data_IF_901176382869
#
_entry.id   IF_901176382869
#
_cell.length_a   1.000
_cell.length_b   1.000
_cell.length_c   1.000
_cell.angle_alpha   90.00
_cell.angle_beta   90.00
_cell.angle_gamma   90.00
#
_symmetry.space_group_name_H-M   'P 1'
#
loop_
_entity.id
_entity.type
_entity.pdbx_description
1 polymer ?
#
# COMPACT_ATOMS: atom_id res chain seq x y z
N UNK A 1 -21.11 10.25 -24.44
CA UNK A 1 -21.92 9.97 -23.68
C UNK A 1 -21.57 9.09 -22.12
N UNK A 2 -22.18 7.58 -22.82
CA UNK A 2 -21.91 7.01 -21.54
C UNK A 2 -20.19 6.95 -21.42
N UNK A 3 -19.36 7.51 -22.03
CA UNK A 3 -17.72 6.77 -21.61
C UNK A 3 -17.52 7.86 -20.59
N UNK A 4 -18.37 9.13 -20.42
CA UNK A 4 -18.41 10.02 -19.26
C UNK A 4 -18.78 9.54 -17.93
N UNK A 5 -19.58 8.74 -17.92
CA UNK A 5 -19.83 8.10 -16.65
C UNK A 5 -19.20 6.90 -16.05
N UNK A 6 -18.74 6.15 -17.42
CA UNK A 6 -17.51 5.60 -17.01
C UNK A 6 -15.96 5.61 -16.36
N UNK A 7 -15.88 6.64 -17.15
CA UNK A 7 -14.44 7.72 -16.79
C UNK A 7 -14.32 8.13 -15.55
N UNK A 8 -15.94 8.67 -14.96
CA UNK A 8 -15.69 8.98 -13.27
C UNK A 8 -15.58 8.07 -12.49
N UNK A 9 -16.06 6.57 -12.70
CA UNK A 9 -15.85 5.91 -12.35
C UNK A 9 -14.52 4.88 -11.68
N UNK A 10 -14.09 5.04 -13.06
CA UNK A 10 -12.35 4.63 -13.06
C UNK A 10 -11.78 5.43 -12.39
N UNK A 11 -11.71 6.86 -12.35
CA UNK A 11 -11.16 7.95 -11.91
C UNK A 11 -11.46 7.51 -9.94
N UNK A 12 -12.40 7.37 -9.68
CA UNK A 12 -12.64 6.88 -8.30
C UNK A 12 -11.93 5.38 -8.14
N UNK A 13 -12.02 4.47 -8.62
CA UNK A 13 -11.30 3.39 -8.42
C UNK A 13 -9.53 3.45 -8.31
N UNK A 14 -9.46 4.31 -9.16
CA UNK A 14 -7.79 4.96 -9.39
C UNK A 14 -7.62 5.60 -8.24
N UNK A 15 -8.27 6.78 -7.60
CA UNK A 15 -8.11 7.23 -6.12
C UNK A 15 -8.11 6.20 -4.83
N UNK A 16 -9.19 5.27 -5.17
CA UNK A 16 -9.11 4.53 -3.94
C UNK A 16 -8.04 3.45 -4.04
N UNK A 17 -7.54 3.11 -4.96
CA UNK A 17 -6.08 2.64 -5.07
C UNK A 17 -4.88 3.26 -4.65
N UNK A 18 -4.83 4.53 -5.38
CA UNK A 18 -3.70 5.77 -4.88
C UNK A 18 -3.94 6.10 -3.31
N UNK A 19 -4.38 5.72 -2.77
CA UNK A 19 -5.08 6.11 -1.23
C UNK A 19 -4.62 5.24 -0.50
N UNK A 20 -4.77 3.65 -0.98
CA UNK A 20 -4.58 2.82 -0.35
C UNK A 20 -2.76 2.05 -0.58
N UNK A 21 -2.92 2.60 -1.51
CA UNK A 21 -1.07 2.13 -2.04
C UNK A 21 -0.51 3.11 -1.37
N UNK A 22 -1.00 4.34 -1.35
CA UNK A 22 0.09 5.57 -0.38
C UNK A 22 0.21 4.87 1.61
N UNK A 23 -1.41 4.49 2.15
CA UNK A 23 -1.55 4.13 3.44
C UNK A 23 -0.43 2.54 3.59
N UNK A 24 -0.06 2.36 2.71
CA UNK A 24 1.00 0.81 2.58
C UNK A 24 1.99 1.13 2.42
N UNK A 25 2.35 2.07 1.89
CA UNK A 25 3.90 2.94 1.48
C UNK A 25 3.99 3.70 3.25
N UNK A 26 3.55 3.94 3.44
CA UNK A 26 3.45 4.44 5.36
C UNK A 26 3.65 3.60 6.28
N UNK A 27 2.83 2.70 5.84
CA UNK A 27 3.56 1.67 7.10
C UNK A 27 4.50 1.18 6.63
N UNK A 28 5.40 0.62 5.33
CA UNK A 28 6.53 -0.02 5.27
C UNK A 28 7.99 1.26 6.05
N UNK A 29 7.32 2.61 5.82
CA UNK A 29 8.20 3.91 6.58
C UNK A 29 8.33 3.27 7.76
N UNK A 30 6.66 3.27 8.56
CA UNK A 30 6.60 3.59 10.04
C UNK A 30 7.36 1.92 10.53
N UNK A 31 7.38 0.42 10.06
CA UNK A 31 7.81 -0.34 9.89
C UNK A 31 9.26 -0.32 9.74
N UNK A 32 10.00 0.02 8.98
CA UNK A 32 11.16 0.51 9.23
C UNK A 32 11.43 1.27 10.37
N UNK A 33 11.19 2.73 10.33
CA UNK A 33 11.54 3.56 11.98
C UNK A 33 11.90 2.21 13.14
N UNK A 34 10.25 1.29 13.23
CA UNK A 34 10.34 0.41 14.44
C UNK A 34 11.42 -0.83 14.23
N UNK A 35 12.03 -0.67 13.00
CA UNK A 35 13.00 -1.82 13.05
C UNK A 35 14.05 -0.78 13.10
N UNK A 36 14.40 -0.01 13.04
CA UNK A 36 15.69 1.32 13.11
C UNK A 36 15.89 1.24 14.79
N UNK A 37 14.64 1.69 15.36
CA UNK A 37 14.59 1.66 17.11
C UNK A 37 14.65 0.61 17.74
N UNK A 38 15.16 -1.05 16.85
CA UNK A 38 14.87 -2.00 17.97
C UNK A 38 13.10 -2.45 18.72
N UNK A 39 12.57 -1.67 18.35
CA UNK A 39 10.96 -1.91 18.68
C UNK A 39 10.64 -3.50 17.86
N UNK A 40 11.12 -3.95 16.90
CA UNK A 40 10.69 -5.13 16.16
C UNK A 40 11.87 -5.86 15.83
N UNK A 41 11.87 -7.49 15.85
CA UNK A 41 13.28 -8.01 15.34
C UNK A 41 13.48 -8.10 13.67
N UNK A 42 14.78 -8.27 13.21
CA UNK A 42 14.97 -8.54 12.02
C UNK A 42 13.84 -9.16 10.89
N UNK A 43 13.41 -10.34 11.82
CA UNK A 43 12.40 -11.63 11.33
C UNK A 43 11.00 -10.93 11.74
N UNK A 44 10.43 -10.41 12.00
CA UNK A 44 9.09 -10.00 12.35
C UNK A 44 9.12 -8.43 11.64
N UNK A 45 10.40 -7.72 11.32
CA UNK A 45 10.51 -6.80 10.25
C UNK A 45 10.44 -7.54 8.34
N UNK A 46 10.82 -8.89 8.51
CA UNK A 46 11.01 -9.16 6.88
C UNK A 46 9.51 -9.67 7.03
N UNK A 47 9.05 -10.46 7.48
CA UNK A 47 7.51 -11.08 7.45
C UNK A 47 6.96 -10.12 7.08
N UNK A 48 6.58 -8.61 8.03
CA UNK A 48 5.67 -8.08 7.72
C UNK A 48 5.76 -7.42 6.75
N UNK A 49 7.44 -7.01 6.24
CA UNK A 49 7.61 -6.43 4.63
C UNK A 49 6.94 -6.94 3.52
N UNK A 50 7.05 -8.64 3.37
CA UNK A 50 6.65 -9.22 2.19
C UNK A 50 5.00 -8.96 2.43
N UNK A 51 4.41 -9.40 3.52
CA UNK A 51 2.90 -8.90 3.74
C UNK A 51 2.60 -7.57 2.40
N UNK A 52 2.93 -6.37 2.89
CA UNK A 52 2.66 -5.54 2.81
C UNK A 52 3.07 -5.21 1.46
N UNK A 53 4.63 -5.99 0.92
CA UNK A 53 4.83 -5.63 -0.73
C UNK A 53 3.76 -6.37 -1.36
N UNK A 54 3.25 -7.37 -0.86
CA UNK A 54 2.27 -8.42 -1.84
C UNK A 54 1.21 -8.03 -1.76
N UNK A 55 0.82 -7.08 -0.99
CA UNK A 55 -0.64 -5.82 -0.70
C UNK A 55 -0.95 -5.73 -1.86
N UNK A 56 0.39 -4.23 -1.79
CA UNK A 56 0.68 -3.40 -2.84
C UNK A 56 1.35 -3.83 -4.46
N UNK A 57 1.52 -5.12 -4.51
CA UNK A 57 1.67 -5.60 -5.98
C UNK A 57 0.22 -6.30 -5.99
N UNK A 58 -0.90 -6.65 -5.38
CA UNK A 58 -1.84 -6.46 -5.57
C UNK A 58 -2.97 -5.66 -6.17
N UNK A 59 -2.86 -4.45 -5.28
CA UNK A 59 -3.51 -3.61 -5.66
C UNK A 59 -2.69 -2.52 -7.29
N UNK A 60 -1.61 -2.78 -6.79
CA UNK A 60 -0.96 -2.62 -8.65
C UNK A 60 -1.16 -3.36 -9.98
N UNK A 61 -1.33 -4.44 -9.46
CA UNK A 61 -1.52 -6.09 -10.86
C UNK A 61 -3.30 -5.73 -10.77
#
# INVERSE_FOLDING_TARGET
MENNEMKCFYKELDRRKKYLITRLHNEVAALGDSWFRHEITDQQYNIRIQELDKRIADLQG
#
